data_IF_187127216187
#
_entry.id   IF_187127216187
#
_cell.length_a   1.000
_cell.length_b   1.000
_cell.length_c   1.000
_cell.angle_alpha   90.00
_cell.angle_beta   90.00
_cell.angle_gamma   90.00
#
_symmetry.space_group_name_H-M   'P 1'
#
loop_
_entity.id
_entity.type
_entity.pdbx_description
1 polymer ?
#
# COMPACT_ATOMS: atom_id res chain seq x y z
N UNK A 1 -23.32 -19.52 15.00
CA UNK A 1 -23.40 -18.22 14.97
C UNK A 1 -23.20 -17.95 14.08
N UNK A 2 -22.49 -17.38 13.01
CA UNK A 2 -22.71 -16.90 11.88
C UNK A 2 -23.90 -17.52 10.73
N UNK A 3 -24.22 -18.35 10.93
CA UNK A 3 -24.98 -19.21 10.09
C UNK A 3 -26.74 -19.05 10.62
N UNK A 4 -26.83 -18.45 12.31
CA UNK A 4 -27.58 -18.05 12.40
C UNK A 4 -28.70 -16.30 12.28
N UNK A 5 -26.95 -15.45 11.95
CA UNK A 5 -27.47 -14.05 11.19
C UNK A 5 -27.40 -14.12 9.38
N UNK A 6 -26.92 -15.17 9.33
CA UNK A 6 -26.73 -15.22 7.51
C UNK A 6 -28.60 -15.93 6.97
N UNK A 7 -29.09 -16.44 8.45
CA UNK A 7 -30.73 -17.22 7.58
C UNK A 7 -31.62 -15.76 7.26
N UNK A 8 -31.97 -16.09 6.28
CA UNK A 8 -33.27 -15.10 6.03
C UNK A 8 -32.40 -13.91 5.20
N UNK A 9 -30.97 -13.59 5.11
CA UNK A 9 -30.73 -12.53 4.28
C UNK A 9 -30.57 -13.31 2.68
N UNK A 10 -31.63 -12.15 1.89
CA UNK A 10 -31.76 -12.44 0.60
C UNK A 10 -30.24 -11.84 0.01
N UNK A 11 -28.93 -12.29 -0.48
CA UNK A 11 -28.50 -12.09 -0.99
C UNK A 11 -28.61 -11.46 -2.23
N UNK A 12 -28.46 -10.21 -3.00
CA UNK A 12 -28.66 -10.09 -4.36
C UNK A 12 -27.84 -10.60 -5.02
N UNK A 13 -28.64 -11.07 -6.54
CA UNK A 13 -27.50 -11.81 -7.02
C UNK A 13 -26.80 -10.24 -8.23
N UNK A 14 -25.23 -10.22 -8.55
CA UNK A 14 -24.48 -9.24 -9.19
C UNK A 14 -25.10 -9.62 -10.10
N UNK A 15 -25.48 -7.86 -10.54
CA UNK A 15 -25.86 -7.62 -12.29
C UNK A 15 -24.44 -7.21 -13.18
N UNK A 16 -23.31 -6.32 -12.34
CA UNK A 16 -21.94 -6.26 -13.02
C UNK A 16 -20.99 -7.15 -12.61
N UNK A 17 -19.72 -7.40 -13.51
CA UNK A 17 -18.61 -8.17 -12.98
C UNK A 17 -17.82 -7.19 -12.39
N UNK A 18 -16.66 -7.43 -11.48
CA UNK A 18 -16.01 -6.56 -10.69
C UNK A 18 -15.24 -5.39 -11.42
N UNK A 19 -14.83 -5.85 -12.82
CA UNK A 19 -14.03 -5.05 -14.07
C UNK A 19 -15.50 -3.93 -14.38
N UNK A 20 -16.25 -4.33 -14.67
CA UNK A 20 -17.17 -3.45 -14.81
C UNK A 20 -18.00 -2.63 -14.06
N UNK A 21 -17.86 -3.18 -12.64
CA UNK A 21 -18.06 -2.49 -11.14
C UNK A 21 -17.19 -1.06 -11.36
N UNK A 22 -16.17 -1.65 -11.09
CA UNK A 22 -14.68 -0.78 -10.76
C UNK A 22 -14.74 0.14 -11.79
N UNK A 23 -15.08 0.03 -13.67
CA UNK A 23 -14.99 1.16 -14.47
C UNK A 23 -15.84 1.97 -14.00
N UNK A 24 -17.30 1.43 -13.76
CA UNK A 24 -18.42 2.81 -13.53
C UNK A 24 -18.04 3.30 -12.53
N UNK A 25 -17.19 2.93 -11.06
CA UNK A 25 -16.87 3.29 -10.21
C UNK A 25 -15.87 4.97 -10.67
N UNK A 26 -15.13 4.14 -11.40
CA UNK A 26 -14.21 5.19 -11.45
C UNK A 26 -13.92 6.65 -12.59
N UNK A 27 -15.55 6.29 -13.08
CA UNK A 27 -16.48 7.72 -13.98
C UNK A 27 -17.67 8.03 -12.75
N UNK A 28 -17.71 7.79 -12.11
CA UNK A 28 -18.59 8.20 -10.92
C UNK A 28 -19.90 7.91 -11.41
N UNK A 29 -20.29 6.88 -12.07
CA UNK A 29 -21.55 6.51 -12.02
C UNK A 29 -21.98 4.95 -11.19
N UNK A 30 -23.22 5.10 -11.04
CA UNK A 30 -23.83 4.35 -10.32
C UNK A 30 -23.40 3.05 -10.71
N UNK A 31 -23.46 1.74 -9.30
CA UNK A 31 -23.56 0.65 -9.42
C UNK A 31 -24.22 -0.10 -8.85
N UNK A 32 -24.33 -1.81 -9.38
CA UNK A 32 -25.10 -2.76 -8.35
C UNK A 32 -24.82 -2.68 -6.78
N UNK A 33 -23.88 -2.64 -6.36
CA UNK A 33 -23.45 -2.90 -5.37
C UNK A 33 -22.16 -1.82 -5.32
N UNK A 34 -21.48 -1.89 -3.50
CA UNK A 34 -20.36 -1.24 -3.42
C UNK A 34 -18.88 -2.63 -3.77
N UNK A 35 -18.22 -2.43 -4.10
CA UNK A 35 -16.79 -3.07 -4.09
C UNK A 35 -16.51 -3.45 -2.98
N UNK A 36 -16.64 -4.98 -2.61
CA UNK A 36 -15.91 -5.52 -1.71
C UNK A 36 -14.44 -6.35 -1.97
N UNK A 37 -13.54 -5.71 -1.41
CA UNK A 37 -12.04 -6.45 -1.89
C UNK A 37 -11.51 -6.99 -0.81
N UNK A 38 -10.88 -8.01 -0.31
CA UNK A 38 -10.38 -8.43 0.52
C UNK A 38 -8.52 -8.15 0.62
N UNK A 39 -8.64 -7.38 1.77
CA UNK A 39 -6.85 -7.37 1.58
C UNK A 39 -6.30 -9.15 1.98
N UNK A 40 -5.77 -9.49 1.42
CA UNK A 40 -4.83 -10.69 1.54
C UNK A 40 -3.95 -10.75 2.52
N UNK A 41 -3.19 -9.75 2.00
CA UNK A 41 -1.22 -9.65 3.04
C UNK A 41 -1.26 -10.79 3.69
N UNK A 42 0.01 -11.03 4.18
CA UNK A 42 0.86 -12.19 4.81
C UNK A 42 -0.11 -12.84 5.75
N UNK A 43 -0.87 -11.57 6.28
CA UNK A 43 -1.57 -12.62 7.65
C UNK A 43 -2.33 -13.84 7.31
N UNK A 44 -2.80 -13.66 6.04
CA UNK A 44 -3.91 -15.01 4.80
C UNK A 44 -3.16 -16.21 4.76
N UNK A 45 -1.59 -16.16 4.99
CA UNK A 45 -0.92 -17.76 4.29
C UNK A 45 -1.16 -18.56 4.70
N UNK A 46 -1.48 -18.71 5.91
CA UNK A 46 -2.06 -19.82 6.88
C UNK A 46 -3.32 -20.44 5.82
N UNK A 47 -4.20 -19.83 5.53
CA UNK A 47 -5.20 -20.49 4.56
C UNK A 47 -5.02 -21.07 3.57
N UNK A 48 -3.61 -21.35 3.03
CA UNK A 48 -3.39 -22.11 1.94
C UNK A 48 -2.21 -22.99 2.66
N UNK A 49 -2.27 -23.18 3.73
CA UNK A 49 -1.27 -24.24 4.74
C UNK A 49 0.35 -23.62 4.20
N UNK A 50 0.59 -22.68 4.20
CA UNK A 50 1.90 -21.80 4.11
C UNK A 50 2.20 -21.24 5.51
N UNK A 51 3.93 -20.74 5.42
CA UNK A 51 3.97 -20.32 6.70
C UNK A 51 4.73 -18.42 5.80
N UNK A 52 4.78 -17.82 6.77
CA UNK A 52 4.63 -16.38 6.18
C UNK A 52 6.60 -16.26 6.06
N UNK A 53 7.30 -16.53 6.16
CA UNK A 53 8.74 -17.04 5.67
C UNK A 53 8.30 -17.31 3.62
N UNK A 54 7.61 -18.53 3.99
CA UNK A 54 6.97 -18.91 2.53
C UNK A 54 6.55 -18.19 1.61
N UNK A 55 5.76 -17.57 2.35
CA UNK A 55 4.62 -16.37 1.33
C UNK A 55 5.69 -15.17 1.10
N UNK A 56 6.17 -14.88 1.84
CA UNK A 56 7.48 -13.78 1.74
C UNK A 56 8.28 -14.07 0.60
N UNK A 57 9.23 -15.02 0.04
CA UNK A 57 9.77 -15.33 -0.76
C UNK A 57 9.47 -16.44 -1.57
N UNK A 58 8.07 -16.33 -2.25
CA UNK A 58 7.84 -17.14 -3.22
C UNK A 58 6.44 -16.25 -4.15
N UNK A 59 6.95 -16.24 -5.10
CA UNK A 59 6.11 -15.39 -5.91
C UNK A 59 4.50 -16.39 -6.25
N UNK A 60 4.85 -17.57 -6.57
CA UNK A 60 4.12 -18.74 -6.57
C UNK A 60 3.00 -18.76 -5.53
N UNK A 61 3.31 -18.47 -3.83
CA UNK A 61 2.89 -18.77 -2.59
C UNK A 61 1.89 -17.10 -2.60
N UNK A 62 2.62 -16.29 -2.95
CA UNK A 62 2.07 -14.41 -3.46
C UNK A 62 0.49 -14.82 -4.24
N UNK A 63 0.82 -15.53 -5.54
CA UNK A 63 -0.02 -15.70 -6.31
C UNK A 63 -1.39 -16.48 -5.80
N UNK A 64 -0.77 -17.85 -5.63
CA UNK A 64 -2.08 -18.89 -4.84
C UNK A 64 -2.64 -18.02 -3.59
N UNK A 65 -2.50 -17.30 -2.58
CA UNK A 65 -3.49 -16.77 -1.88
C UNK A 65 -4.32 -15.95 -2.60
N UNK A 66 -4.20 -15.11 -3.65
CA UNK A 66 -4.49 -14.46 -4.19
C UNK A 66 -6.04 -14.95 -4.56
N UNK A 67 -5.58 -16.03 -6.13
CA UNK A 67 -6.22 -17.11 -6.06
C UNK A 67 -7.47 -17.91 -5.55
N UNK A 68 -6.88 -18.34 -4.35
CA UNK A 68 -7.50 -18.94 -3.02
C UNK A 68 -8.58 -17.66 -2.35
N UNK A 69 -8.26 -16.50 -2.38
CA UNK A 69 -9.48 -15.61 -1.80
C UNK A 69 -10.29 -15.26 -2.78
N UNK A 70 -9.65 -14.85 -3.96
CA UNK A 70 -10.67 -14.86 -5.07
C UNK A 70 -11.56 -15.95 -5.07
N UNK A 71 -11.51 -16.91 -5.40
CA UNK A 71 -12.15 -18.57 -5.56
C UNK A 71 -13.09 -18.40 -4.54
N UNK A 72 -12.59 -18.33 -2.94
CA UNK A 72 -13.75 -18.62 -1.65
C UNK A 72 -14.50 -17.79 -1.74
N UNK A 73 -13.74 -16.22 -2.01
CA UNK A 73 -14.77 -14.85 -1.04
C UNK A 73 -15.23 -14.09 -2.18
N UNK A 74 -15.20 -14.56 -3.68
CA UNK A 74 -15.10 -13.65 -4.46
C UNK A 74 -15.04 -12.28 -4.87
N UNK A 75 -14.11 -11.93 -3.99
CA UNK A 75 -13.07 -10.98 -3.80
C UNK A 75 -13.26 -9.68 -5.18
N UNK A 76 -13.40 -8.76 -5.13
CA UNK A 76 -13.96 -7.34 -6.44
C UNK A 76 -12.34 -7.35 -6.92
N UNK A 77 -11.20 -7.50 -6.31
CA UNK A 77 -9.94 -6.90 -6.74
C UNK A 77 -9.09 -8.19 -5.92
N UNK A 78 -8.16 -8.15 -6.77
CA UNK A 78 -6.68 -8.66 -6.33
C UNK A 78 -5.40 -7.89 -6.51
N UNK A 79 -4.24 -7.85 -5.69
CA UNK A 79 -2.99 -7.54 -5.43
C UNK A 79 -2.29 -8.16 -4.99
N UNK A 80 -1.01 -7.30 -4.72
CA UNK A 80 -0.12 -7.81 -3.70
C UNK A 80 0.51 -6.66 -3.43
N UNK A 81 1.49 -6.18 -2.01
CA UNK A 81 1.83 -4.99 -1.41
C UNK A 81 3.46 -5.23 -1.05
N UNK A 82 3.91 -4.14 -0.72
CA UNK A 82 5.49 -4.21 -0.54
C UNK A 82 5.49 -4.43 0.99
N UNK A 83 4.17 -5.12 1.49
CA UNK A 83 4.12 -5.58 3.04
C UNK A 83 4.83 -4.35 4.20
N UNK A 84 4.85 -3.06 3.33
CA UNK A 84 4.90 -1.99 4.16
C UNK A 84 6.65 -1.92 4.64
N UNK A 85 7.22 -3.00 4.53
CA UNK A 85 8.75 -2.92 4.66
C UNK A 85 9.96 -3.31 3.63
N UNK A 86 8.93 -3.75 1.96
CA UNK A 86 9.79 -3.94 0.71
C UNK A 86 11.14 -2.73 0.27
N UNK A 87 9.78 -1.68 0.34
CA UNK A 87 10.74 -0.41 -0.33
C UNK A 87 11.80 -0.28 0.90
N UNK A 88 11.49 -0.50 2.04
CA UNK A 88 12.80 -0.01 3.26
C UNK A 88 13.98 -1.06 3.40
N UNK A 89 13.53 -2.66 2.93
CA UNK A 89 14.41 -3.45 2.88
C UNK A 89 15.00 -3.41 1.53
N UNK A 90 14.57 -3.05 0.57
CA UNK A 90 15.21 -2.45 -0.92
C UNK A 90 16.23 -1.47 -0.83
N UNK A 91 16.07 -0.44 0.14
CA UNK A 91 16.56 0.60 0.76
C UNK A 91 17.75 0.25 1.23
N UNK A 92 18.08 -0.73 2.09
CA UNK A 92 18.98 -1.33 2.81
C UNK A 92 18.78 -1.86 4.23
N UNK A 93 17.68 -1.50 4.88
CA UNK A 93 16.93 -1.99 6.00
C UNK A 93 17.06 -3.75 6.38
N UNK A 94 17.41 -4.08 7.24
CA UNK A 94 17.30 -5.43 7.55
C UNK A 94 15.70 -5.68 8.16
N UNK A 95 15.22 -6.70 7.36
CA UNK A 95 13.91 -7.25 8.27
C UNK A 95 14.25 -8.49 8.73
N UNK A 96 13.24 -9.15 9.72
CA UNK A 96 13.75 -10.08 10.25
C UNK A 96 11.67 -10.48 10.13
N UNK A 97 12.30 -11.79 9.49
CA UNK A 97 11.22 -12.40 9.65
C UNK A 97 10.76 -13.91 10.07
N UNK A 98 9.78 -14.47 10.50
CA UNK A 98 9.09 -15.35 11.84
C UNK A 98 8.32 -15.82 10.93
N UNK A 99 7.71 -17.07 11.48
CA UNK A 99 7.00 -17.80 11.18
C UNK A 99 5.50 -17.69 12.10
N UNK A 100 5.79 -16.73 13.57
CA UNK A 100 4.59 -16.73 14.21
C UNK A 100 4.15 -14.94 13.70
N UNK A 101 4.91 -14.34 13.68
CA UNK A 101 4.62 -12.89 13.23
C UNK A 101 4.93 -12.55 11.93
N UNK A 102 4.40 -10.95 11.41
CA UNK A 102 4.37 -10.30 10.37
C UNK A 102 5.88 -10.08 10.19
N UNK A 103 6.46 -9.75 9.55
CA UNK A 103 7.56 -9.01 9.42
C UNK A 103 8.46 -8.17 9.69
N UNK A 104 9.19 -7.37 10.45
CA UNK A 104 9.44 -6.31 11.50
C UNK A 104 10.65 -5.95 11.23
N UNK A 105 10.89 -4.60 11.01
CA UNK A 105 12.07 -4.14 11.18
C UNK A 105 12.90 -4.57 12.07
N UNK A 106 14.42 -4.85 11.83
CA UNK A 106 15.44 -5.37 12.88
C UNK A 106 16.40 -4.30 12.90
N UNK A 107 17.18 -3.28 11.85
CA UNK A 107 17.94 -2.74 12.03
C UNK A 107 17.41 -1.66 10.77
N UNK A 108 17.52 -0.48 10.95
CA UNK A 108 17.40 0.59 10.00
C UNK A 108 18.57 1.03 9.22
N UNK A 109 18.34 0.97 7.72
CA UNK A 109 19.29 1.78 6.58
C UNK A 109 20.49 2.65 7.10
N UNK A 110 19.91 3.26 8.14
CA UNK A 110 21.06 4.35 8.51
C UNK A 110 20.78 4.66 9.96
N UNK A 111 21.87 4.72 10.66
CA UNK A 111 21.66 5.05 12.09
C UNK A 111 20.88 5.92 12.68
N UNK A 112 21.51 7.72 11.92
CA UNK A 112 20.80 8.82 12.70
C UNK A 112 20.89 9.34 11.05
N UNK A 113 20.17 10.42 11.14
CA UNK A 113 20.37 11.61 9.54
C UNK A 113 21.33 12.12 9.44
N UNK A 114 22.38 11.84 9.85
CA UNK A 114 23.84 12.75 9.01
C UNK A 114 24.19 11.73 8.13
N UNK A 115 23.56 9.97 7.82
CA UNK A 115 24.29 9.25 7.07
C UNK A 115 23.23 8.93 6.12
N UNK A 116 22.31 10.11 5.86
CA UNK A 116 21.45 10.30 4.49
C UNK A 116 22.22 10.61 3.27
N UNK A 117 22.89 10.80 3.10
CA UNK A 117 23.92 10.55 1.77
C UNK A 117 24.51 8.69 1.37
N UNK A 118 24.39 8.36 2.49
CA UNK A 118 24.66 6.99 2.13
C UNK A 118 23.57 6.25 1.36
N UNK A 119 21.98 6.60 1.58
CA UNK A 119 20.95 6.18 1.01
C UNK A 119 21.31 6.15 -0.70
N UNK A 120 20.70 5.05 -1.36
CA UNK A 120 21.01 4.85 -2.62
C UNK A 120 19.64 4.89 -3.46
N UNK A 121 19.86 5.39 -4.60
CA UNK A 121 18.57 4.69 -5.80
C UNK A 121 18.81 3.16 -6.06
N UNK A 122 17.42 2.32 -5.51
CA UNK A 122 17.30 1.13 -5.76
C UNK A 122 17.16 0.55 -7.47
N UNK A 123 17.76 -0.36 -7.55
CA UNK A 123 17.28 -1.59 -8.24
C UNK A 123 16.35 -1.91 -8.20
N UNK A 124 14.98 -2.21 -8.80
CA UNK A 124 13.97 -2.73 -8.76
C UNK A 124 13.78 -4.02 -8.80
N UNK A 125 14.85 -4.36 -10.06
CA UNK A 125 14.55 -6.02 -10.53
C UNK A 125 15.66 -7.07 -9.88
N UNK A 126 16.38 -6.31 -8.98
CA UNK A 126 17.87 -6.69 -7.52
C UNK A 126 17.52 -7.05 -6.42
N UNK A 127 17.21 -5.35 -5.88
CA UNK A 127 17.18 -5.02 -4.96
C UNK A 127 16.05 -5.55 -3.54
N UNK A 128 15.92 -6.18 -2.84
CA UNK A 128 15.37 -6.79 -1.65
C UNK A 128 14.19 -8.15 -2.73
N UNK A 129 13.61 -7.72 -1.51
CA UNK A 129 12.04 -8.82 -2.41
C UNK A 129 11.49 -7.79 -2.97
N UNK A 130 11.83 -6.94 -3.92
CA UNK A 130 10.99 -5.97 -4.91
C UNK A 130 10.62 -7.23 -6.11
N UNK A 131 11.77 -7.87 -6.55
CA UNK A 131 11.66 -8.51 -7.95
C UNK A 131 10.56 -10.00 -7.77
N UNK A 132 10.44 -10.29 -6.45
CA UNK A 132 9.63 -11.61 -5.77
C UNK A 132 8.44 -11.10 -6.28
N UNK A 133 8.47 -9.86 -5.05
CA UNK A 133 6.58 -9.25 -5.23
C UNK A 133 6.03 -8.79 -6.67
N UNK A 134 7.15 -8.43 -7.69
CA UNK A 134 6.82 -8.12 -8.97
C UNK A 134 6.58 -9.52 -9.79
N UNK A 135 6.82 -10.58 -9.32
CA UNK A 135 7.15 -12.02 -10.60
C UNK A 135 5.66 -12.24 -9.78
N UNK A 136 5.50 -12.02 -8.84
CA UNK A 136 3.80 -12.56 -8.02
C UNK A 136 3.01 -11.62 -8.58
N UNK A 137 2.80 -10.40 -8.83
CA UNK A 137 2.25 -9.73 -9.41
C UNK A 137 1.43 -9.48 -10.69
N UNK A 138 2.97 -10.23 -11.41
CA UNK A 138 2.54 -10.44 -13.13
C UNK A 138 1.88 -11.88 -13.07
N UNK A 139 1.89 -12.80 -12.21
CA UNK A 139 1.21 -13.98 -12.11
C UNK A 139 -0.13 -13.67 -12.07
N UNK A 140 -0.50 -12.67 -10.83
CA UNK A 140 -1.84 -12.58 -10.51
C UNK A 140 -2.67 -11.79 -11.41
N UNK A 141 -2.25 -11.11 -12.27
CA UNK A 141 -2.43 -10.18 -13.63
C UNK A 141 -2.34 -11.27 -14.43
N UNK A 142 -2.05 -11.99 -14.88
CA UNK A 142 -2.22 -13.29 -15.96
C UNK A 142 -2.97 -14.08 -15.76
N UNK A 143 -3.32 -14.39 -14.05
CA UNK A 143 -4.41 -15.29 -13.86
C UNK A 143 -5.94 -15.17 -13.75
N UNK A 144 -5.77 -13.36 -13.17
CA UNK A 144 -6.77 -12.77 -12.23
C UNK A 144 -7.46 -11.59 -13.03
N UNK A 145 -6.53 -10.55 -13.96
CA UNK A 145 -6.55 -9.40 -14.46
C UNK A 145 -8.10 -9.40 -15.63
N UNK A 146 -8.52 -10.58 -15.94
CA UNK A 146 -9.26 -10.81 -16.80
C UNK A 146 -10.90 -10.97 -15.99
N UNK A 147 -10.73 -10.64 -14.54
CA UNK A 147 -11.91 -11.45 -13.78
C UNK A 147 -11.97 -9.90 -13.08
N UNK A 148 -11.05 -9.59 -12.56
CA UNK A 148 -10.85 -8.09 -11.29
C UNK A 148 -9.79 -7.55 -11.83
N UNK A 149 -10.33 -6.08 -10.91
CA UNK A 149 -9.44 -5.52 -10.55
C UNK A 149 -7.63 -6.18 -10.17
N UNK A 150 -6.18 -5.65 -10.67
CA UNK A 150 -5.30 -6.10 -9.64
C UNK A 150 -4.45 -4.74 -10.07
N UNK A 151 -4.11 -4.83 -8.55
CA UNK A 151 -3.18 -3.58 -8.09
C UNK A 151 -1.75 -4.01 -7.13
N UNK A 152 -0.64 -3.01 -7.24
CA UNK A 152 0.31 -2.96 -6.35
C UNK A 152 0.15 -2.17 -5.31
N UNK A 153 0.22 -2.53 -4.01
CA UNK A 153 0.61 -1.61 -3.14
C UNK A 153 1.65 -0.72 -2.82
N UNK A 154 1.88 0.24 -2.77
CA UNK A 154 3.59 0.72 -2.67
C UNK A 154 3.65 1.34 -1.19
N UNK A 155 4.73 1.05 0.05
CA UNK A 155 4.65 1.99 0.95
C UNK A 155 4.90 3.29 0.96
N UNK A 156 3.79 3.86 1.67
CA UNK A 156 4.08 5.83 1.41
C UNK A 156 5.27 6.25 1.76
N UNK A 157 5.52 7.60 1.47
CA UNK A 157 6.97 8.14 1.94
C UNK A 157 7.60 7.82 3.66
N UNK A 158 6.44 8.47 3.76
CA UNK A 158 6.73 8.71 5.24
C UNK A 158 6.92 7.93 6.31
N UNK A 159 6.07 6.59 5.82
CA UNK A 159 6.86 5.36 6.73
C UNK A 159 7.58 4.47 6.35
N UNK A 160 8.21 4.70 4.63
CA UNK A 160 9.59 4.19 4.52
C UNK A 160 10.74 4.94 5.21
N UNK A 161 10.59 6.17 5.29
CA UNK A 161 11.27 7.21 6.32
C UNK A 161 11.28 6.37 7.53
N UNK A 162 10.02 6.44 8.04
CA UNK A 162 10.19 5.60 9.38
C UNK A 162 11.13 4.55 9.85
N UNK A 163 10.99 3.27 8.93
CA UNK A 163 11.97 2.34 9.07
C UNK A 163 13.52 2.76 8.42
N UNK A 164 13.57 3.79 7.70
CA UNK A 164 14.86 3.46 7.13
C UNK A 164 16.13 4.56 8.36
N UNK A 165 15.20 4.76 9.33
CA UNK A 165 16.16 5.64 10.33
C UNK A 165 15.62 5.84 11.55
N UNK A 166 14.42 5.00 11.80
CA UNK A 166 13.86 4.52 13.03
C UNK A 166 13.03 5.51 13.74
N UNK A 167 11.81 5.54 13.87
CA UNK A 167 10.08 6.59 13.80
C UNK A 167 11.09 7.31 15.17
N UNK A 168 11.35 7.24 16.16
CA UNK A 168 12.28 8.39 17.35
C UNK A 168 13.27 9.54 16.28
N UNK A 169 13.73 8.58 15.88
CA UNK A 169 15.27 9.52 14.71
C UNK A 169 14.56 10.32 13.53
N UNK A 170 13.53 9.78 12.82
CA UNK A 170 12.90 10.62 12.33
C UNK A 170 11.93 11.99 12.69
N UNK A 171 11.05 11.41 14.08
CA UNK A 171 10.78 12.57 14.53
C UNK A 171 11.14 13.49 15.00
N UNK A 172 12.37 13.21 15.94
CA UNK A 172 13.69 14.25 16.30
C UNK A 172 14.06 15.18 15.09
N UNK A 173 14.18 14.09 14.10
CA UNK A 173 14.86 15.30 12.72
C UNK A 173 13.58 15.98 12.39
N UNK A 174 12.69 15.81 12.29
CA UNK A 174 11.78 16.48 11.91
C UNK A 174 12.14 18.25 12.38
N UNK A 175 12.32 18.77 13.83
CA UNK A 175 12.67 19.76 14.48
C UNK A 175 14.47 19.58 14.31
N UNK A 176 15.20 19.04 14.52
CA UNK A 176 16.27 19.25 14.91
C UNK A 176 17.31 19.88 13.68
N UNK A 177 16.99 18.58 12.26
CA UNK A 177 17.25 18.30 11.36
C UNK A 177 16.48 18.75 9.96
N UNK A 178 15.70 19.28 9.93
CA UNK A 178 14.60 19.43 9.15
C UNK A 178 14.99 19.14 7.09
N UNK A 179 16.00 19.70 6.98
CA UNK A 179 16.66 19.49 5.78
C UNK A 179 17.28 18.46 5.29
N UNK A 180 17.90 17.62 6.54
CA UNK A 180 18.47 16.38 6.62
C UNK A 180 17.00 15.15 5.72
N UNK A 181 15.52 15.58 6.84
CA UNK A 181 14.55 14.64 6.80
C UNK A 181 14.28 14.93 5.60
N UNK A 182 14.18 15.91 4.73
CA UNK A 182 13.61 16.60 3.37
C UNK A 182 14.71 15.78 2.03
N UNK A 183 15.78 15.95 2.91
CA UNK A 183 16.36 15.68 1.73
C UNK A 183 16.30 13.74 1.75
N UNK A 184 16.30 13.13 2.95
CA UNK A 184 16.05 11.99 2.87
C UNK A 184 14.16 11.42 2.04
N UNK A 185 13.55 12.39 1.96
CA UNK A 185 11.78 12.15 1.66
C UNK A 185 11.91 12.08 0.18
N UNK A 186 12.88 13.03 -0.65
CA UNK A 186 13.49 13.24 -1.94
C UNK A 186 13.90 12.04 -2.27
N UNK A 187 14.77 11.56 -1.74
CA UNK A 187 15.27 9.81 -1.72
C UNK A 187 14.16 8.59 -2.08
N UNK A 188 13.51 8.61 -1.19
CA UNK A 188 12.76 7.94 -1.44
C UNK A 188 11.09 8.11 -2.17
N UNK A 189 10.51 9.79 -2.71
CA UNK A 189 9.95 9.71 -3.56
C UNK A 189 10.78 9.13 -4.74
N UNK A 190 11.70 9.45 -5.14
CA UNK A 190 12.12 8.79 -6.15
C UNK A 190 12.45 7.65 -6.57
N UNK A 191 12.93 6.65 -5.68
CA UNK A 191 12.97 5.05 -5.44
C UNK A 191 11.03 4.53 -5.38
N UNK A 192 10.02 5.22 -4.67
CA UNK A 192 9.42 4.82 -5.19
C UNK A 192 8.73 4.82 -6.33
N UNK A 193 9.06 5.91 -7.33
CA UNK A 193 8.61 6.26 -8.53
C UNK A 193 9.09 5.02 -9.78
N UNK A 194 10.24 4.63 -9.09
CA UNK A 194 10.99 3.51 -9.52
C UNK A 194 10.25 2.31 -9.96
N UNK A 195 9.75 1.80 -8.53
CA UNK A 195 8.85 0.94 -8.26
C UNK A 195 7.45 1.31 -8.94
N UNK A 196 7.04 2.37 -9.17
CA UNK A 196 5.50 2.53 -9.31
C UNK A 196 5.67 2.47 -11.07
N UNK A 197 6.81 2.57 -11.79
CA UNK A 197 6.88 2.74 -12.83
C UNK A 197 6.77 1.27 -13.46
N UNK A 198 7.20 0.31 -12.65
CA UNK A 198 7.11 -1.50 -13.01
C UNK A 198 5.88 -1.99 -12.68
N UNK A 199 5.18 -1.08 -12.04
CA UNK A 199 3.53 -1.30 -11.77
C UNK A 199 2.69 -0.76 -12.95
N UNK A 200 2.89 0.49 -13.39
CA UNK A 200 2.50 0.74 -14.40
C UNK A 200 2.88 0.13 -16.02
N UNK A 201 3.87 -0.12 -15.88
CA UNK A 201 4.40 -0.67 -17.03
C UNK A 201 3.63 -2.31 -17.28
N UNK A 202 3.06 -2.83 -16.20
CA UNK A 202 2.14 -4.39 -16.16
C UNK A 202 1.05 -3.94 -16.21
N UNK A 203 0.45 -2.29 -16.38
CA UNK A 203 -0.66 -2.46 -16.44
C UNK A 203 -1.71 -2.87 -14.95
N UNK A 204 -1.21 -2.41 -14.19
CA UNK A 204 -2.08 -2.46 -13.09
C UNK A 204 -2.17 -1.81 -11.76
N UNK A 205 -2.91 -1.66 -11.47
CA UNK A 205 -3.07 -0.01 -10.64
C UNK A 205 -2.49 0.27 -9.43
N UNK A 206 -2.01 1.26 -8.87
CA UNK A 206 -1.51 1.88 -7.77
C UNK A 206 -2.10 1.95 -6.82
N UNK A 207 -1.94 1.35 -5.16
CA UNK A 207 -1.92 1.97 -4.23
C UNK A 207 -1.22 2.07 -3.32
N UNK A 208 -1.43 3.38 -2.28
CA UNK A 208 -0.36 3.72 -1.08
C UNK A 208 -0.88 2.95 0.29
N UNK A 209 0.18 2.77 1.08
CA UNK A 209 -0.43 2.52 2.64
C UNK A 209 0.61 3.22 3.39
N UNK A 210 0.24 4.27 4.24
CA UNK A 210 1.11 5.29 4.26
C UNK A 210 0.91 5.52 6.35
N UNK A 211 0.66 4.35 6.95
CA UNK A 211 0.12 4.21 8.26
C UNK A 211 1.05 4.91 9.67
N UNK A 212 1.85 5.53 9.29
CA UNK A 212 2.83 5.74 9.79
C UNK A 212 2.80 7.92 9.49
N UNK A 213 2.18 8.06 9.08
CA UNK A 213 1.44 9.94 8.22
C UNK A 213 0.61 10.21 9.10
N UNK A 214 -0.35 9.44 9.77
CA UNK A 214 -1.41 9.31 10.13
C UNK A 214 -1.24 10.57 11.59
N UNK A 215 -2.58 11.24 11.87
CA UNK A 215 -2.62 11.56 12.95
C UNK A 215 -2.96 11.94 14.45
N UNK A 216 -2.50 10.13 14.39
CA UNK A 216 -1.54 9.68 15.52
C UNK A 216 -0.77 10.29 16.02
N UNK A 217 0.12 10.03 15.08
CA UNK A 217 1.57 10.37 15.49
C UNK A 217 1.82 11.53 15.19
N UNK A 218 1.75 12.21 14.12
CA UNK A 218 2.31 13.80 13.24
C UNK A 218 0.65 14.85 13.61
N UNK A 219 1.49 15.98 14.21
CA UNK A 219 0.50 17.54 13.48
C UNK A 219 0.45 17.70 12.53
N UNK A 220 -0.86 18.11 12.40
CA UNK A 220 -1.46 18.55 10.37
C UNK A 220 -0.29 19.09 10.08
N UNK A 221 0.71 19.98 10.56
CA UNK A 221 1.31 21.20 10.29
C UNK A 221 2.82 20.32 9.51
N UNK A 222 3.26 19.10 10.31
CA UNK A 222 4.45 18.31 10.80
C UNK A 222 3.58 17.65 8.85
N UNK A 223 2.52 16.70 9.01
CA UNK A 223 1.85 16.19 7.28
C UNK A 223 2.16 16.97 6.19
N UNK A 224 2.08 17.92 6.29
CA UNK A 224 1.90 19.00 5.43
C UNK A 224 3.08 19.26 4.82
N UNK A 225 3.92 19.27 5.54
CA UNK A 225 5.18 19.84 5.34
C UNK A 225 6.46 18.57 5.33
N UNK A 226 6.42 17.60 5.83
CA UNK A 226 7.44 16.11 5.80
C UNK A 226 6.63 14.91 5.21
N UNK A 227 5.30 15.14 4.65
CA UNK A 227 4.71 13.54 4.61
C UNK A 227 3.85 14.20 2.56
N UNK A 228 3.10 15.13 2.75
CA UNK A 228 1.94 15.26 2.04
C UNK A 228 3.19 16.35 0.33
N UNK A 229 4.16 16.44 0.80
CA UNK A 229 4.63 17.05 -0.49
C UNK A 229 5.03 16.13 -1.55
N UNK A 230 5.95 15.08 -0.33
CA UNK A 230 6.36 13.66 -1.33
C UNK A 230 5.47 12.61 -2.03
N UNK A 231 4.12 12.69 -1.16
CA UNK A 231 3.13 11.74 -1.43
C UNK A 231 2.63 12.32 -2.91
N UNK A 232 2.13 13.96 -2.95
CA UNK A 232 2.01 14.57 -4.16
C UNK A 232 2.85 14.06 -5.26
N UNK A 233 4.18 14.40 -4.99
CA UNK A 233 5.19 13.86 -6.37
C UNK A 233 4.58 12.57 -6.87
N UNK A 234 4.70 11.06 -5.99
CA UNK A 234 4.57 9.95 -5.93
C UNK A 234 2.67 10.22 -7.39
N UNK A 235 2.14 10.99 -6.43
CA UNK A 235 0.58 10.98 -7.40
C UNK A 235 0.58 11.88 -8.79
N UNK A 236 1.64 13.15 -8.89
CA UNK A 236 1.46 13.54 -10.49
C UNK A 236 2.51 12.44 -10.79
N UNK A 237 3.50 11.90 -11.12
CA UNK A 237 4.25 11.10 -11.06
C UNK A 237 3.70 9.80 -12.36
N UNK A 238 2.20 9.16 -11.59
CA UNK A 238 1.54 8.47 -11.61
C UNK A 238 0.59 9.00 -13.01
N UNK A 239 0.08 10.34 -12.66
CA UNK A 239 -0.75 10.75 -13.17
C UNK A 239 -0.38 11.23 -15.03
N UNK A 240 1.13 11.50 -14.08
CA UNK A 240 1.77 11.57 -16.11
C UNK A 240 2.00 10.97 -16.54
N UNK A 241 2.17 9.43 -16.14
CA UNK A 241 1.55 8.40 -17.33
C UNK A 241 0.40 8.06 -17.51
N UNK A 242 -0.80 8.91 -17.17
CA UNK A 242 -2.09 8.42 -17.43
C UNK A 242 -3.11 7.68 -16.12
N UNK A 243 -2.39 7.13 -15.45
CA UNK A 243 -2.73 6.37 -14.19
C UNK A 243 -3.38 6.96 -12.54
N UNK A 244 -3.68 5.87 -12.32
CA UNK A 244 -4.52 6.72 -10.83
C UNK A 244 -4.28 5.99 -9.58
N UNK A 245 -4.33 6.09 -8.86
CA UNK A 245 -3.54 5.71 -7.44
C UNK A 245 -5.07 6.01 -6.47
N UNK A 246 -4.90 4.83 -5.02
CA UNK A 246 -5.52 4.97 -3.76
C UNK A 246 -4.56 5.58 -3.19
N UNK A 247 -5.01 5.85 -1.68
CA UNK A 247 -4.70 6.31 -0.47
C UNK A 247 -5.20 5.32 1.00
N UNK A 248 -4.62 4.51 1.58
CA UNK A 248 -4.68 4.32 2.67
C UNK A 248 -4.29 4.85 3.96
N UNK A 249 -4.43 5.53 4.96
CA UNK A 249 -3.70 5.98 6.59
C UNK A 249 -4.50 4.85 7.57
N UNK A 250 -3.64 4.40 8.52
CA UNK A 250 -4.18 3.45 9.41
C UNK A 250 -4.40 4.95 11.24
N UNK A 251 -5.40 4.48 11.56
CA UNK A 251 -5.20 5.47 12.45
C UNK A 251 -5.72 6.98 12.03
N UNK A 252 -5.91 8.02 13.09
CA UNK A 252 -6.78 9.17 13.01
C UNK A 252 -6.41 9.69 11.60
N UNK A 253 -6.86 10.27 10.71
CA UNK A 253 -6.89 10.94 9.24
C UNK A 253 -7.43 11.99 9.39
N UNK A 254 -8.91 12.00 9.87
CA UNK A 254 -9.91 13.04 10.11
C UNK A 254 -9.55 14.36 9.57
N UNK A 255 -8.01 14.95 10.30
CA UNK A 255 -7.84 16.34 9.92
C UNK A 255 -6.87 16.83 8.34
N UNK A 256 -6.89 15.09 7.75
CA UNK A 256 -6.03 15.41 6.66
C UNK A 256 -7.05 15.21 5.42
N UNK A 257 -8.34 15.21 5.51
CA UNK A 257 -9.24 14.87 4.20
C UNK A 257 -9.04 15.76 3.97
N UNK A 258 -8.86 17.29 4.10
CA UNK A 258 -9.18 18.33 3.11
C UNK A 258 -8.09 18.78 2.50
N UNK A 259 -6.28 18.00 3.30
CA UNK A 259 -5.06 18.28 2.43
C UNK A 259 -5.40 17.31 1.41
N UNK A 260 -6.34 16.21 1.35
CA UNK A 260 -6.14 14.81 0.19
C UNK A 260 -6.67 15.42 -0.34
N UNK A 261 -7.86 16.11 -0.80
CA UNK A 261 -8.73 16.40 -1.90
C UNK A 261 -7.74 17.11 -3.07
N UNK A 262 -6.80 18.14 -3.02
CA UNK A 262 -6.30 18.84 -4.20
C UNK A 262 -5.53 17.79 -4.62
N UNK A 263 -4.78 16.43 -4.02
CA UNK A 263 -4.05 15.43 -4.34
C UNK A 263 -4.94 14.65 -5.52
N UNK A 264 -5.77 15.01 -5.70
CA UNK A 264 -6.51 14.39 -6.42
C UNK A 264 -6.60 12.75 -6.59
N UNK A 265 -5.90 12.21 -5.88
CA UNK A 265 -6.02 10.57 -5.72
C UNK A 265 -7.60 9.90 -5.95
N UNK A 266 -8.14 8.67 -7.00
CA UNK A 266 -8.97 8.24 -6.84
C UNK A 266 -9.91 7.41 -6.10
N UNK A 267 -9.19 7.37 -5.21
CA UNK A 267 -9.94 6.78 -3.21
C UNK A 267 -9.08 6.93 -2.33
N UNK A 268 -10.05 6.90 -1.30
CA UNK A 268 -9.26 7.09 0.09
C UNK A 268 -9.56 6.08 0.62
N UNK A 269 -9.27 5.35 1.78
CA UNK A 269 -9.27 4.06 2.72
C UNK A 269 -8.96 4.85 4.28
N UNK A 270 -10.52 4.92 4.95
CA UNK A 270 -9.94 5.73 6.34
C UNK A 270 -9.74 4.46 6.99
N UNK A 271 -8.89 4.40 8.36
CA UNK A 271 -9.18 3.52 9.26
C UNK A 271 -10.77 3.44 9.65
N UNK A 272 -11.04 1.74 10.55
CA UNK A 272 -12.08 2.08 11.14
C UNK A 272 -12.28 2.74 12.36
N UNK A 273 -11.43 3.67 12.94
CA UNK A 273 -11.57 4.57 13.91
C UNK A 273 -12.17 5.59 13.58
N UNK A 274 -12.12 5.84 12.03
CA UNK A 274 -13.35 7.17 11.34
C UNK A 274 -14.64 6.68 11.12
N UNK A 275 -15.62 7.91 11.26
CA UNK A 275 -16.74 7.66 10.51
C UNK A 275 -17.05 7.96 9.22
N UNK A 276 -17.29 7.25 8.58
CA UNK A 276 -17.56 6.74 7.24
C UNK A 276 -18.35 7.62 6.54
N UNK A 277 -19.38 8.34 7.72
CA UNK A 277 -20.44 9.19 6.99
C UNK A 277 -20.27 10.64 6.61
N UNK A 278 -18.99 10.93 7.93
CA UNK A 278 -18.15 12.38 7.56
C UNK A 278 -17.71 12.17 6.54
N UNK A 279 -16.59 10.87 6.55
CA UNK A 279 -15.81 11.10 5.38
C UNK A 279 -16.21 11.38 3.91
N UNK A 280 -17.83 10.56 3.39
CA UNK A 280 -18.33 10.55 2.62
C UNK A 280 -18.96 12.52 1.78
N UNK A 281 -19.02 13.18 3.45
CA UNK A 281 -19.25 14.49 3.20
C UNK A 281 -18.00 15.55 2.83
#
# INVERSE_FOLDING_TARGET
MIEQYLKGLKVPKDELTAIERNKLLNEGKDVDRIMCCIDSGETLAPLIGCTLPEYYFSAEKMCELEEYIYNKFHSDGAGLSTTLRGMAEAMGSKIKYSDYNIAQLETPAISNLDEVDKLKLINVDEDGRLPIILKGLKMVKERLGDKVPVSGTVTGPFTVASMLVGTENLLKGMVKQPDKVLQMMDIITENNNRYIQRLLDMGVGVGFADPVSSTSLLRVKQYEKFSLPFFQKNVDFIKSQGGGCGLHICGTSRKLWELLIPTRIGTFGPDNVEDMAEAKE
#
